data_IF_014069531291
#
_entry.id   IF_014069531291
#
_cell.length_a   1.000
_cell.length_b   1.000
_cell.length_c   1.000
_cell.angle_alpha   90.00
_cell.angle_beta   90.00
_cell.angle_gamma   90.00
#
_symmetry.space_group_name_H-M   'P 1'
#
loop_
_entity.id
_entity.type
_entity.pdbx_description
1 polymer ?
#
# COMPACT_ATOMS: atom_id res chain seq x y z
N UNK A 1 -62.31 24.66 -17.51
CA UNK A 1 -61.53 24.42 -17.03
C UNK A 1 -60.06 23.62 -17.01
N UNK A 2 -59.06 24.41 -17.73
CA UNK A 2 -57.85 23.19 -18.05
C UNK A 2 -56.90 23.32 -16.89
N UNK A 3 -56.10 22.86 -16.09
CA UNK A 3 -55.80 23.11 -15.13
C UNK A 3 -54.27 22.40 -15.26
N UNK A 4 -54.10 23.44 -15.65
CA UNK A 4 -51.68 23.46 -16.19
C UNK A 4 -50.93 23.03 -14.83
N UNK A 5 -50.73 21.84 -14.56
CA UNK A 5 -49.72 21.57 -13.65
C UNK A 5 -48.51 22.14 -13.72
N UNK A 6 -47.63 22.67 -12.96
CA UNK A 6 -46.09 23.08 -13.16
C UNK A 6 -45.47 22.11 -13.26
N UNK A 7 -44.42 21.94 -14.56
CA UNK A 7 -43.25 21.16 -14.19
C UNK A 7 -42.28 21.47 -13.77
N UNK A 8 -42.10 20.85 -12.63
CA UNK A 8 -40.97 21.11 -11.75
C UNK A 8 -39.43 20.49 -12.49
N UNK A 9 -38.88 21.41 -13.18
CA UNK A 9 -37.65 21.09 -13.48
C UNK A 9 -36.05 20.60 -12.48
N UNK A 10 -36.41 19.42 -12.34
CA UNK A 10 -35.33 19.13 -11.10
C UNK A 10 -33.81 19.35 -11.98
N UNK A 11 -33.07 20.25 -11.51
CA UNK A 11 -31.71 20.30 -11.99
C UNK A 11 -30.79 19.19 -11.15
N UNK A 12 -30.34 19.10 -11.25
CA UNK A 12 -29.39 17.73 -11.25
C UNK A 12 -27.95 18.45 -11.34
N UNK A 13 -27.45 18.68 -9.82
CA UNK A 13 -25.87 19.51 -9.71
C UNK A 13 -25.27 18.34 -9.69
N UNK A 14 -24.39 18.27 -10.70
CA UNK A 14 -23.45 17.27 -11.15
C UNK A 14 -22.47 17.77 -10.23
N UNK A 15 -22.24 17.51 -9.07
CA UNK A 15 -21.10 18.02 -8.25
C UNK A 15 -20.22 17.48 -9.21
N UNK A 16 -19.39 18.00 -9.50
CA UNK A 16 -17.99 17.58 -10.20
C UNK A 16 -16.98 17.12 -9.15
N UNK A 17 -17.35 15.91 -9.06
CA UNK A 17 -15.43 15.86 -7.65
C UNK A 17 -14.29 16.27 -8.81
N UNK A 18 -13.98 17.36 -8.07
CA UNK A 18 -12.38 17.48 -8.50
C UNK A 18 -11.59 16.34 -7.94
N UNK A 19 -11.33 14.94 -8.13
CA UNK A 19 -10.40 14.34 -7.88
C UNK A 19 -9.11 14.70 -8.66
N UNK A 20 -8.57 14.86 -7.71
CA UNK A 20 -7.17 15.39 -8.16
C UNK A 20 -6.71 14.21 -8.78
N UNK A 21 -5.82 14.05 -9.54
CA UNK A 21 -5.29 13.07 -10.86
C UNK A 21 -4.75 11.81 -9.82
N UNK A 22 -5.28 10.55 -10.28
CA UNK A 22 -4.24 9.53 -9.44
C UNK A 22 -3.05 9.46 -9.93
N UNK A 23 -1.86 9.07 -8.67
CA UNK A 23 -0.72 8.53 -9.72
C UNK A 23 -1.34 6.85 -10.33
N UNK A 24 -0.33 6.78 -11.12
CA UNK A 24 -0.82 5.75 -12.03
C UNK A 24 0.49 4.79 -11.77
N UNK A 25 0.93 3.07 -12.01
CA UNK A 25 1.70 2.77 -11.64
C UNK A 25 2.72 3.28 -12.94
N UNK A 26 3.82 3.26 -12.71
CA UNK A 26 5.52 3.47 -13.36
C UNK A 26 5.35 2.04 -14.14
N UNK A 27 4.89 1.19 -14.16
CA UNK A 27 5.19 -0.48 -15.04
C UNK A 27 3.58 -0.68 -14.79
N UNK A 28 4.09 -1.46 -16.16
CA UNK A 28 3.55 -2.74 -16.86
C UNK A 28 3.81 -4.08 -16.51
N UNK A 29 2.43 -4.79 -15.94
CA UNK A 29 2.80 -6.49 -15.33
C UNK A 29 3.02 -6.91 -16.85
N UNK A 30 4.14 -7.94 -17.43
CA UNK A 30 4.10 -8.46 -18.70
C UNK A 30 2.98 -9.21 -19.01
N UNK A 31 2.37 -10.07 -19.93
CA UNK A 31 1.49 -10.89 -20.48
C UNK A 31 0.22 -10.24 -21.02
N UNK A 32 -0.39 -11.82 -21.65
CA UNK A 32 -1.71 -11.22 -22.10
C UNK A 32 -2.59 -10.24 -21.38
N UNK A 33 -4.04 -9.50 -21.39
CA UNK A 33 -4.87 -8.62 -20.71
C UNK A 33 -5.67 -10.20 -20.34
N UNK A 34 -6.39 -10.02 -19.31
CA UNK A 34 -7.17 -11.43 -19.05
C UNK A 34 -8.67 -11.58 -19.89
N UNK A 35 -8.42 -12.63 -20.59
CA UNK A 35 -9.82 -13.23 -21.25
C UNK A 35 -11.25 -13.03 -20.50
N UNK A 36 -12.21 -13.41 -21.86
CA UNK A 36 -13.45 -12.57 -20.78
C UNK A 36 -14.03 -13.74 -19.79
N UNK A 37 -13.46 -15.28 -19.71
CA UNK A 37 -14.03 -15.91 -18.95
C UNK A 37 -13.07 -15.43 -17.78
N UNK A 38 -11.96 -14.93 -17.41
CA UNK A 38 -11.25 -14.29 -15.90
C UNK A 38 -12.33 -13.16 -15.54
N UNK A 39 -12.19 -12.49 -16.76
CA UNK A 39 -13.16 -11.17 -16.50
C UNK A 39 -14.57 -11.43 -15.67
N UNK A 40 -15.29 -12.63 -16.13
CA UNK A 40 -16.52 -13.21 -15.74
C UNK A 40 -16.13 -13.40 -14.40
N UNK A 41 -15.35 -14.16 -14.02
CA UNK A 41 -14.81 -14.93 -13.06
C UNK A 41 -14.41 -13.80 -11.76
N UNK A 42 -13.74 -12.66 -11.96
CA UNK A 42 -13.24 -11.61 -11.51
C UNK A 42 -14.84 -10.96 -10.71
N UNK A 43 -15.66 -10.50 -12.13
CA UNK A 43 -17.21 -9.60 -11.29
C UNK A 43 -17.49 -10.82 -10.48
N UNK A 44 -17.90 -11.80 -10.99
CA UNK A 44 -18.40 -12.67 -9.80
C UNK A 44 -18.22 -12.71 -8.52
N UNK A 45 -16.57 -13.06 -8.25
CA UNK A 45 -15.87 -12.96 -6.86
C UNK A 45 -16.01 -11.19 -6.05
N UNK A 46 -16.05 -10.36 -7.04
CA UNK A 46 -16.21 -9.13 -6.30
C UNK A 46 -17.34 -8.57 -5.61
N UNK A 47 -18.77 -9.39 -6.46
CA UNK A 47 -19.87 -9.38 -5.62
C UNK A 47 -20.12 -10.80 -4.82
N UNK A 48 -19.90 -11.72 -4.80
CA UNK A 48 -19.62 -12.99 -4.00
C UNK A 48 -18.77 -13.44 -2.81
N UNK A 49 -17.69 -12.50 -2.88
CA UNK A 49 -16.64 -12.53 -1.70
C UNK A 49 -16.91 -11.39 -1.08
N UNK A 50 -16.62 -11.61 0.25
CA UNK A 50 -16.23 -11.06 1.24
C UNK A 50 -14.19 -11.05 1.30
N UNK A 51 -14.37 -9.47 1.42
CA UNK A 51 -13.05 -8.58 1.39
C UNK A 51 -13.21 -8.10 2.73
N UNK A 52 -13.71 -8.66 4.03
CA UNK A 52 -13.62 -7.74 5.04
C UNK A 52 -12.07 -7.38 5.57
N UNK A 53 -10.81 -7.78 5.44
CA UNK A 53 -9.46 -7.03 5.60
C UNK A 53 -8.75 -6.14 4.66
N UNK A 54 -9.56 -6.09 3.64
CA UNK A 54 -9.10 -4.96 2.96
C UNK A 54 -9.94 -3.68 2.70
N UNK A 55 -11.34 -4.38 3.31
CA UNK A 55 -12.68 -3.11 3.84
C UNK A 55 -12.25 -2.43 4.85
N UNK A 56 -11.22 -2.75 6.19
CA UNK A 56 -10.61 -2.59 7.22
C UNK A 56 -9.34 -1.83 6.42
N UNK A 57 -8.59 -1.28 5.73
CA UNK A 57 -8.11 -0.54 5.75
C UNK A 57 -8.46 0.47 5.14
N UNK A 58 -9.03 1.46 6.31
CA UNK A 58 -9.63 2.65 5.94
C UNK A 58 -9.21 4.22 6.20
N UNK A 59 -8.07 4.58 6.34
CA UNK A 59 -6.86 5.35 6.41
C UNK A 59 -6.16 5.50 5.14
N UNK A 60 -5.81 6.41 4.54
CA UNK A 60 -4.62 6.85 3.11
C UNK A 60 -3.98 7.75 3.43
N UNK A 61 -2.34 7.17 3.75
CA UNK A 61 -1.33 8.28 3.59
C UNK A 61 -0.38 8.08 2.76
N UNK A 62 0.35 9.25 1.98
CA UNK A 62 1.01 9.08 1.06
C UNK A 62 2.47 9.53 1.44
N UNK A 63 3.49 9.11 1.47
CA UNK A 63 4.98 9.61 1.69
C UNK A 63 5.89 9.41 0.70
N UNK A 64 6.95 8.97 1.16
CA UNK A 64 8.22 8.75 0.97
C UNK A 64 9.17 8.09 1.43
N UNK A 65 9.76 7.14 0.58
CA UNK A 65 10.70 5.93 1.59
C UNK A 65 11.87 5.60 0.34
N UNK A 66 13.29 5.49 0.76
CA UNK A 66 14.17 4.91 -0.08
C UNK A 66 14.76 3.64 0.90
N UNK A 67 15.18 2.75 -0.08
CA UNK A 67 16.07 1.54 0.36
C UNK A 67 17.09 1.79 1.58
N UNK A 68 16.71 0.97 2.64
CA UNK A 68 18.24 1.31 3.47
C UNK A 68 19.21 1.25 3.15
N UNK A 69 19.81 2.65 3.86
CA UNK A 69 21.20 2.40 3.34
C UNK A 69 21.62 3.49 1.55
N UNK A 70 21.04 3.61 0.96
CA UNK A 70 20.48 3.98 -0.73
C UNK A 70 19.63 5.03 -0.61
N UNK A 71 20.31 5.92 -0.59
CA UNK A 71 19.44 7.67 -0.84
C UNK A 71 18.91 7.65 -1.84
N UNK A 72 19.39 7.25 -3.12
CA UNK A 72 19.40 7.44 -4.30
C UNK A 72 18.08 6.40 -4.75
N UNK A 73 17.58 5.01 -4.12
CA UNK A 73 16.74 4.25 -4.12
C UNK A 73 15.26 4.82 -3.64
N UNK A 74 15.07 5.73 -4.15
CA UNK A 74 13.90 6.70 -3.54
C UNK A 74 12.43 6.28 -4.64
N UNK A 75 11.33 6.36 -3.24
CA UNK A 75 9.95 6.30 -4.25
C UNK A 75 8.65 6.55 -3.35
N UNK A 76 8.13 7.26 -4.25
CA UNK A 76 6.76 7.49 -3.66
C UNK A 76 5.94 6.25 -2.95
N UNK A 77 5.24 6.31 -1.75
CA UNK A 77 4.41 5.49 -1.47
C UNK A 77 2.99 5.52 -0.91
N UNK A 78 2.22 4.91 -1.46
CA UNK A 78 0.60 5.03 -1.13
C UNK A 78 0.48 4.49 -0.03
N UNK A 79 0.69 4.62 0.99
CA UNK A 79 0.06 3.74 2.48
C UNK A 79 -1.94 3.47 2.45
N UNK A 80 -2.30 2.56 2.66
CA UNK A 80 -3.47 2.09 2.66
C UNK A 80 -3.27 1.28 4.36
N UNK A 81 -3.89 1.78 5.53
CA UNK A 81 -3.65 1.31 6.52
C UNK A 81 -4.98 1.01 7.49
N UNK A 82 -4.88 0.36 8.66
CA UNK A 82 -5.74 -0.14 9.62
C UNK A 82 -5.24 -0.32 10.82
N UNK A 83 -6.09 0.48 12.09
CA UNK A 83 -5.04 0.30 13.20
C UNK A 83 -5.64 -1.16 14.08
N UNK A 84 -5.10 -1.79 14.57
CA UNK A 84 -5.07 -3.21 15.24
C UNK A 84 -5.45 -2.33 16.93
N UNK A 85 -4.84 -1.55 17.15
CA UNK A 85 -5.11 -1.08 18.37
C UNK A 85 -4.38 0.24 18.27
N UNK A 86 -4.81 0.66 19.78
CA UNK A 86 -4.34 2.75 19.98
C UNK A 86 -2.69 2.58 19.40
N UNK A 87 -2.00 1.10 19.93
CA UNK A 87 -0.62 1.03 19.61
C UNK A 87 0.28 0.65 18.25
N UNK A 88 -1.07 0.01 17.36
CA UNK A 88 -0.48 -1.28 16.27
C UNK A 88 -0.96 -0.56 15.11
N UNK A 89 -0.55 0.00 14.07
CA UNK A 89 -1.07 -0.11 12.33
C UNK A 89 -0.79 -1.33 11.75
N UNK A 90 -1.37 -1.59 10.76
CA UNK A 90 -0.53 -2.35 9.76
C UNK A 90 -1.40 -1.76 8.28
N UNK A 91 -0.53 -1.38 7.35
CA UNK A 91 -0.73 -0.96 5.91
C UNK A 91 0.10 -2.07 4.89
N UNK A 92 -1.10 -1.43 3.93
CA UNK A 92 -0.28 -2.16 2.19
C UNK A 92 0.16 -1.06 1.67
N UNK A 93 1.42 -1.19 0.73
CA UNK A 93 2.06 0.10 0.02
C UNK A 93 1.83 -0.73 -1.60
N UNK A 94 1.47 0.51 -2.30
CA UNK A 94 0.92 0.92 -3.64
C UNK A 94 1.82 2.00 -4.24
N UNK A 95 2.36 1.40 -5.85
CA UNK A 95 3.36 2.61 -6.71
C UNK A 95 2.24 3.71 -6.68
N UNK A 96 0.94 3.74 -6.73
CA UNK A 96 -0.03 4.52 -7.03
C UNK A 96 -1.46 4.50 -6.30
N UNK A 97 -2.25 5.35 -6.22
CA UNK A 97 -3.20 5.27 -6.09
C UNK A 97 -4.48 5.04 -6.73
N UNK A 98 -3.90 4.84 -7.96
CA UNK A 98 -5.56 4.49 -8.99
C UNK A 98 -5.35 2.80 -9.40
N UNK A 99 -6.88 2.22 -10.08
CA UNK A 99 -6.91 0.70 -9.94
C UNK A 99 -5.58 0.22 -10.56
N UNK A 100 -5.09 0.37 -11.38
CA UNK A 100 -3.90 -0.35 -11.90
C UNK A 100 -2.54 -0.63 -10.86
N UNK A 101 -2.63 0.20 -9.74
CA UNK A 101 -1.48 0.29 -9.00
C UNK A 101 -0.61 -1.08 -8.20
N UNK A 102 0.20 -1.27 -8.39
CA UNK A 102 1.40 -2.37 -7.77
C UNK A 102 1.18 -2.48 -6.78
N UNK A 103 0.67 -3.15 -5.80
CA UNK A 103 1.40 -3.69 -4.16
C UNK A 103 2.94 -3.86 -4.69
N UNK A 104 3.42 -2.86 -4.26
CA UNK A 104 5.03 -2.28 -3.77
C UNK A 104 5.60 -3.25 -2.00
N UNK A 105 4.56 -3.37 -1.30
CA UNK A 105 5.50 -3.50 0.00
C UNK A 105 3.84 -3.56 1.44
N UNK A 106 4.41 -3.60 2.68
CA UNK A 106 3.83 -3.76 3.72
C UNK A 106 4.45 -2.85 4.68
N UNK A 107 3.82 -1.81 6.03
CA UNK A 107 4.59 -1.41 6.98
C UNK A 107 3.76 -1.75 7.78
N UNK A 108 4.26 -1.87 9.49
CA UNK A 108 4.00 -1.97 10.33
C UNK A 108 4.16 -0.89 10.81
N UNK A 109 3.33 0.20 11.71
CA UNK A 109 3.56 1.09 12.45
C UNK A 109 3.26 1.35 14.01
N UNK A 110 4.13 1.55 14.71
CA UNK A 110 3.68 1.07 16.38
C UNK A 110 4.03 2.53 17.18
N UNK A 111 3.55 2.42 18.22
CA UNK A 111 3.38 3.95 19.10
C UNK A 111 5.06 3.60 19.78
N UNK A 112 5.54 4.95 20.18
CA UNK A 112 7.04 5.23 20.92
C UNK A 112 6.70 4.04 22.41
N UNK A 113 6.00 3.36 22.90
CA UNK A 113 5.55 2.85 23.72
C UNK A 113 5.73 1.45 23.76
N UNK A 114 5.46 0.96 22.64
CA UNK A 114 6.00 -0.31 21.92
C UNK A 114 7.14 -0.51 21.21
N UNK A 115 7.70 0.31 20.81
CA UNK A 115 8.69 0.49 20.02
C UNK A 115 9.98 0.34 21.19
N UNK A 116 9.99 1.30 22.23
CA UNK A 116 10.62 1.41 23.65
C UNK A 116 10.80 -0.23 24.09
N UNK A 117 9.71 -1.32 24.27
CA UNK A 117 9.86 -2.65 24.41
C UNK A 117 10.47 -3.42 23.85
N UNK A 118 10.70 -3.19 22.45
CA UNK A 118 11.59 -4.20 21.13
C UNK A 118 12.75 -4.13 21.58
N UNK A 119 13.37 -5.15 21.16
CA UNK A 119 14.75 -5.83 21.55
C UNK A 119 15.82 -4.65 20.63
N UNK A 120 16.95 -4.35 21.01
CA UNK A 120 17.57 -3.38 20.52
C UNK A 120 17.97 -3.56 19.10
N UNK A 121 18.11 -4.66 18.91
CA UNK A 121 18.59 -5.32 17.25
C UNK A 121 17.35 -5.09 16.38
N UNK A 122 16.12 -5.40 16.82
CA UNK A 122 15.02 -5.63 16.29
C UNK A 122 14.79 -3.57 16.09
N UNK A 123 14.83 -2.80 16.79
CA UNK A 123 14.59 -1.54 16.60
C UNK A 123 15.66 -1.08 15.38
N UNK A 124 16.31 -1.34 15.09
CA UNK A 124 17.60 -1.10 13.71
C UNK A 124 16.48 -1.08 12.41
N UNK A 125 15.90 -2.10 12.76
CA UNK A 125 15.27 -2.28 11.23
C UNK A 125 13.34 -1.39 10.91
N UNK A 126 13.66 -0.56 11.94
CA UNK A 126 12.81 0.57 12.53
C UNK A 126 13.17 1.82 11.74
N UNK A 127 12.37 2.73 11.41
CA UNK A 127 12.76 4.33 11.24
C UNK A 127 11.58 5.13 11.65
N UNK A 128 11.76 6.46 12.09
CA UNK A 128 10.96 7.48 12.74
C UNK A 128 9.95 8.45 12.18
N UNK A 129 9.02 8.24 12.11
CA UNK A 129 8.23 9.29 11.56
C UNK A 129 7.93 10.82 11.65
N UNK A 130 8.91 11.20 12.77
CA UNK A 130 8.75 12.67 13.22
C UNK A 130 9.10 13.70 12.27
N UNK A 131 10.38 13.16 11.33
CA UNK A 131 10.46 14.49 10.40
C UNK A 131 9.61 14.20 8.91
N UNK A 132 9.44 13.16 8.77
CA UNK A 132 8.21 13.08 7.57
C UNK A 132 7.14 13.83 7.55
N UNK A 133 6.67 13.26 8.88
CA UNK A 133 5.18 14.54 9.75
C UNK A 133 5.80 16.09 9.65
N UNK A 134 6.41 16.44 10.12
CA UNK A 134 6.47 18.05 10.26
C UNK A 134 7.51 18.68 9.20
N UNK A 135 8.00 17.93 8.51
CA UNK A 135 8.53 18.31 6.96
C UNK A 135 7.14 18.52 6.20
N UNK A 136 6.23 18.11 5.83
CA UNK A 136 5.20 18.02 5.30
C UNK A 136 5.56 16.84 4.33
N UNK A 137 6.33 15.69 4.30
CA UNK A 137 6.33 14.61 3.16
C UNK A 137 5.34 14.11 3.45
N UNK A 138 4.89 13.46 4.25
CA UNK A 138 3.57 12.78 4.96
C UNK A 138 2.92 13.44 4.63
N UNK A 139 1.39 12.77 3.44
CA UNK A 139 0.16 13.70 3.55
C UNK A 139 -0.53 12.80 3.66
N UNK A 140 -1.99 13.32 4.03
CA UNK A 140 -2.94 12.20 3.59
C UNK A 140 -4.18 13.13 2.89
N UNK A 141 -4.12 12.39 1.77
CA UNK A 141 -4.85 13.12 0.81
C UNK A 141 -6.39 12.85 0.78
N UNK A 142 -7.24 13.71 0.96
CA UNK A 142 -8.61 14.03 0.65
C UNK A 142 -9.22 13.95 1.46
N UNK A 143 -8.46 14.71 2.79
CA UNK A 143 -9.09 14.63 4.11
C UNK A 143 -8.69 16.38 4.12
N UNK A 144 -9.71 16.83 5.17
CA UNK A 144 -9.68 18.51 5.37
C UNK A 144 -8.41 18.53 6.50
N UNK A 145 -7.59 19.90 6.44
CA UNK A 145 -6.08 20.48 7.06
C UNK A 145 -6.51 20.16 8.60
N UNK A 146 -7.81 19.92 8.67
CA UNK A 146 -7.29 19.94 10.88
C UNK A 146 -8.20 18.64 11.03
N UNK A 147 -8.15 17.34 10.19
CA UNK A 147 -8.45 15.97 10.64
C UNK A 147 -6.75 15.47 10.17
N UNK A 148 -6.31 16.34 8.78
CA UNK A 148 -5.38 15.65 8.60
C UNK A 148 -3.69 16.15 9.70
N UNK A 149 -4.26 17.45 10.23
CA UNK A 149 -3.35 17.80 11.69
C UNK A 149 -3.61 16.55 12.68
N UNK A 150 -4.46 16.25 13.31
CA UNK A 150 -4.49 15.67 14.12
C UNK A 150 -4.02 14.20 13.57
N UNK A 151 -4.28 13.64 13.00
CA UNK A 151 -3.36 12.29 12.13
C UNK A 151 -1.75 12.33 12.40
N UNK A 152 -1.73 13.60 11.83
CA UNK A 152 -0.12 13.93 11.89
C UNK A 152 0.38 14.01 13.17
N UNK A 153 -0.18 14.48 13.95
CA UNK A 153 -0.04 14.78 15.47
C UNK A 153 -0.05 13.11 16.34
N UNK A 154 -1.10 12.58 15.98
CA UNK A 154 -1.05 11.28 16.11
C UNK A 154 0.98 10.01 15.83
N UNK A 155 1.10 10.58 14.34
CA UNK A 155 1.80 9.56 13.87
C UNK A 155 3.30 10.07 14.22
N UNK A 156 3.26 11.54 14.65
CA UNK A 156 5.18 12.30 14.72
C UNK A 156 5.69 11.36 15.29
N UNK A 157 4.59 10.47 16.74
CA UNK A 157 5.96 10.15 17.78
C UNK A 157 5.91 8.71 17.42
N UNK A 158 5.79 8.29 16.13
CA UNK A 158 5.40 6.72 15.80
C UNK A 158 6.62 5.96 15.42
N UNK A 159 7.01 4.78 15.02
CA UNK A 159 7.97 4.26 14.13
C UNK A 159 7.36 2.99 13.05
N UNK A 160 7.99 2.88 11.84
CA UNK A 160 7.71 2.09 11.20
C UNK A 160 8.91 0.86 10.86
N UNK A 161 8.22 0.17 10.15
CA UNK A 161 8.99 -1.16 9.43
C UNK A 161 8.34 -1.26 8.20
N UNK A 162 9.00 -1.05 7.20
CA UNK A 162 8.74 -1.28 6.19
C UNK A 162 9.43 -2.65 4.96
N UNK A 163 8.76 -3.04 4.52
CA UNK A 163 9.46 -3.84 3.58
C UNK A 163 9.02 -3.75 2.25
N UNK A 164 9.55 -3.52 0.80
CA UNK A 164 9.29 -3.28 -0.43
C UNK A 164 9.63 -4.55 -0.44
N UNK A 165 8.95 -4.97 -1.45
CA UNK A 165 9.11 -6.58 -2.30
C UNK A 165 8.71 -6.39 -4.11
N UNK A 166 8.48 -5.54 -4.40
CA UNK A 166 8.39 -4.98 -6.12
C UNK A 166 8.76 -3.81 -6.28
N UNK A 167 10.03 -3.39 -6.79
CA UNK A 167 10.65 -2.13 -7.20
C UNK A 167 10.56 -1.68 -8.43
N UNK A 168 9.07 -0.86 -8.24
CA UNK A 168 8.31 -0.65 -9.65
C UNK A 168 8.82 1.08 -9.89
N UNK A 169 9.43 1.66 -8.81
CA UNK A 169 10.61 3.08 -9.15
C UNK A 169 11.72 2.77 -9.84
N UNK A 170 11.75 1.37 -10.18
CA UNK A 170 13.30 1.05 -10.65
C UNK A 170 13.32 0.34 -12.00
N UNK A 171 11.79 0.71 -12.43
CA UNK A 171 11.32 -0.02 -13.79
C UNK A 171 10.94 -1.17 -14.12
N UNK A 172 11.08 -1.83 -12.62
CA UNK A 172 11.10 -3.51 -12.81
C UNK A 172 9.73 -3.86 -13.02
N UNK A 173 9.50 -4.29 -14.09
CA UNK A 173 7.70 -4.95 -14.93
C UNK A 173 7.21 -6.17 -13.75
N UNK A 174 8.35 -7.21 -12.54
CA UNK A 174 7.72 -7.90 -12.11
C UNK A 174 8.41 -7.69 -11.02
N UNK A 175 7.79 -8.54 -9.98
CA UNK A 175 8.63 -8.79 -8.59
C UNK A 175 9.50 -9.26 -8.60
N UNK A 176 10.63 -8.96 -8.94
CA UNK A 176 11.78 -9.56 -9.44
C UNK A 176 13.18 -9.07 -7.65
N UNK A 177 14.24 -9.92 -7.46
CA UNK A 177 14.86 -9.25 -6.32
C UNK A 177 14.34 -9.59 -4.89
N UNK A 178 15.28 -9.65 -4.34
CA UNK A 178 14.79 -9.84 -2.55
C UNK A 178 13.82 -8.49 -2.19
N UNK A 179 13.13 -8.74 -0.99
CA UNK A 179 12.81 -7.82 -0.46
C UNK A 179 13.61 -6.76 0.49
N UNK A 180 13.64 -5.47 0.12
CA UNK A 180 13.90 -4.11 0.33
C UNK A 180 13.51 -3.88 1.71
N UNK A 181 14.73 -3.71 3.11
CA UNK A 181 13.84 -2.83 3.98
C UNK A 181 14.08 -1.29 3.63
N UNK A 182 13.27 -0.54 3.56
CA UNK A 182 13.12 0.50 3.80
C UNK A 182 13.14 1.50 4.58
N UNK A 183 13.70 3.08 4.37
CA UNK A 183 13.77 4.05 5.80
C UNK A 183 12.97 5.13 5.06
N UNK A 184 12.56 5.69 5.79
CA UNK A 184 12.07 7.74 5.82
C UNK A 184 13.20 8.00 6.03
N UNK A 185 13.10 9.80 5.52
CA UNK A 185 13.45 10.99 5.34
C UNK A 185 13.63 11.11 6.93
N UNK A 186 14.40 11.87 6.99
CA UNK A 186 15.16 12.45 8.41
C UNK A 186 15.62 13.86 8.46
N UNK A 187 16.25 14.00 7.78
CA UNK A 187 16.60 15.88 7.13
C UNK A 187 16.15 16.32 6.08
N UNK A 188 16.51 17.24 5.72
CA UNK A 188 16.39 18.37 4.45
C UNK A 188 17.44 18.10 3.48
N UNK A 189 17.05 18.20 2.31
CA UNK A 189 18.02 17.83 1.08
C UNK A 189 18.02 16.10 0.79
N UNK A 190 17.58 15.30 1.87
CA UNK A 190 17.64 13.82 1.39
C UNK A 190 16.61 13.88 0.20
N UNK A 191 15.55 14.09 0.37
CA UNK A 191 14.60 13.83 -0.91
C UNK A 191 14.86 14.06 -1.88
N UNK A 192 14.34 13.78 -3.11
CA UNK A 192 14.36 14.28 -4.51
C UNK A 192 13.25 15.14 -4.26
N UNK A 193 14.20 16.72 -4.89
CA UNK A 193 12.74 17.73 -4.53
C UNK A 193 11.59 17.35 -6.29
N UNK A 194 12.21 16.60 -6.87
CA UNK A 194 11.30 16.53 -8.87
C UNK A 194 10.16 15.60 -7.90
N UNK A 195 10.55 14.50 -7.17
CA UNK A 195 9.39 13.29 -6.60
C UNK A 195 8.79 14.40 -5.19
N UNK A 196 8.86 15.13 -5.28
CA UNK A 196 8.01 15.73 -4.15
C UNK A 196 7.41 16.62 -4.99
N UNK A 197 7.78 17.37 -5.54
CA UNK A 197 7.33 18.35 -6.62
C UNK A 197 5.97 17.74 -7.39
N UNK A 198 6.61 16.15 -7.99
CA UNK A 198 5.83 15.61 -8.75
C UNK A 198 4.06 15.13 -8.19
N UNK A 199 4.60 14.55 -7.04
CA UNK A 199 3.27 14.45 -5.66
C UNK A 199 2.66 16.03 -5.82
N UNK A 200 2.93 16.60 -5.53
CA UNK A 200 2.69 17.74 -5.28
C UNK A 200 1.50 18.14 -5.85
N UNK A 201 1.77 18.89 -7.07
CA UNK A 201 1.38 18.83 -8.41
C UNK A 201 0.00 18.01 -8.15
N UNK A 202 -0.03 16.43 -8.42
CA UNK A 202 -0.86 15.74 -9.04
C UNK A 202 -2.17 16.24 -7.37
N UNK A 203 -1.87 16.33 -6.24
CA UNK A 203 -2.86 16.29 -5.03
C UNK A 203 -3.21 17.92 -5.09
N UNK A 204 -2.45 18.41 -6.02
CA UNK A 204 -2.49 20.46 -5.76
C UNK A 204 -2.22 20.90 -4.39
N UNK A 205 -1.30 20.54 -3.54
CA UNK A 205 -1.27 20.67 -2.38
C UNK A 205 0.71 21.04 -2.51
N UNK A 206 1.01 21.91 -1.50
CA UNK A 206 2.28 22.40 -1.27
C UNK A 206 3.08 21.53 0.35
N UNK A 207 3.93 20.90 -0.36
CA UNK A 207 4.86 20.46 0.78
C UNK A 207 5.40 21.36 1.85
N UNK A 208 5.60 22.44 1.65
CA UNK A 208 6.21 23.54 2.43
C UNK A 208 5.03 24.60 3.30
N UNK A 209 3.62 24.43 2.46
CA UNK A 209 2.59 24.46 3.23
C UNK A 209 1.91 23.89 4.54
N UNK A 210 2.23 22.45 4.35
CA UNK A 210 2.08 21.50 5.41
C UNK A 210 2.88 21.52 6.40
N UNK A 211 4.19 21.80 5.72
CA UNK A 211 5.38 22.29 7.12
C UNK A 211 4.71 23.14 8.00
N UNK A 212 4.52 24.14 7.50
CA UNK A 212 3.93 25.25 8.25
C UNK A 212 2.75 25.04 8.89
N UNK A 213 1.77 25.08 8.58
CA UNK A 213 0.41 23.94 9.34
C UNK A 213 0.99 23.01 10.67
N UNK A 214 2.02 22.45 10.71
CA UNK A 214 2.93 21.70 11.80
C UNK A 214 3.97 21.96 12.23
N UNK A 215 4.00 23.46 12.25
CA UNK A 215 4.79 23.57 12.70
C UNK A 215 4.75 23.79 14.65
N UNK A 216 3.26 23.27 15.56
CA UNK A 216 3.23 23.29 16.91
C UNK A 216 3.27 21.87 16.63
N UNK A 217 3.59 20.82 16.03
CA UNK A 217 3.17 19.56 15.98
C UNK A 217 4.68 19.34 17.04
N UNK A 218 4.56 18.39 17.86
CA UNK A 218 6.29 18.39 18.85
C UNK A 218 6.59 16.84 18.96
N UNK A 219 7.78 16.77 18.34
CA UNK A 219 8.52 15.11 18.18
C UNK A 219 9.27 14.94 19.08
N UNK A 220 8.87 14.18 19.70
CA UNK A 220 9.80 13.70 21.17
C UNK A 220 11.61 13.19 20.60
N UNK A 221 11.89 12.37 20.98
CA UNK A 221 13.26 12.75 20.51
C UNK A 221 13.25 11.06 20.71
N UNK A 222 14.11 10.33 19.22
CA UNK A 222 14.32 9.52 18.58
C UNK A 222 14.51 8.65 19.70
N UNK A 223 14.03 7.42 19.58
CA UNK A 223 14.63 6.51 20.50
C UNK A 223 15.79 5.63 20.15
N UNK A 224 16.95 5.45 20.78
CA UNK A 224 17.82 4.51 20.09
C UNK A 224 17.79 3.19 19.50
N UNK A 225 18.72 3.24 18.41
CA UNK A 225 17.77 2.12 17.21
C UNK A 225 17.25 2.39 16.49
N UNK A 226 16.42 3.10 16.23
CA UNK A 226 15.82 3.62 15.28
C UNK A 226 16.10 4.50 14.47
N UNK A 227 16.03 4.30 12.84
CA UNK A 227 16.98 4.67 11.86
C UNK A 227 18.61 4.98 11.80
N UNK A 228 19.06 3.70 12.21
CA UNK A 228 20.63 3.09 12.47
C UNK A 228 21.37 2.94 11.18
N UNK A 229 20.64 3.58 9.81
CA UNK A 229 21.21 3.58 8.68
C UNK A 229 22.30 5.35 8.53
N UNK A 230 21.63 6.16 9.44
CA UNK A 230 22.10 7.28 10.07
C UNK A 230 22.96 6.98 10.86
N UNK A 231 23.84 6.11 11.28
CA UNK A 231 24.76 5.91 12.02
C UNK A 231 25.48 4.67 11.74
N UNK A 232 25.81 4.46 10.22
CA UNK A 232 26.19 3.71 9.19
C UNK A 232 25.63 2.25 9.32
N UNK A 233 24.92 2.05 10.28
CA UNK A 233 24.43 0.46 10.23
C UNK A 233 23.32 0.38 8.96
N UNK A 234 23.65 0.00 7.90
CA UNK A 234 22.93 -0.70 6.75
C UNK A 234 22.67 -1.80 7.30
N UNK A 235 21.33 -2.42 7.42
CA UNK A 235 20.39 -3.79 7.00
C UNK A 235 19.67 -4.00 6.04
N UNK A 236 19.76 -4.95 5.18
CA UNK A 236 19.25 -5.43 3.98
C UNK A 236 19.61 -6.88 4.52
N UNK A 237 18.28 -7.77 3.72
CA UNK A 237 18.00 -9.19 3.69
C UNK A 237 19.45 -9.88 2.50
N UNK A 238 20.14 -10.75 3.26
CA UNK A 238 20.81 -11.45 2.29
C UNK A 238 20.40 -13.10 2.55
N UNK A 239 20.28 -13.33 1.02
CA UNK A 239 20.16 -14.75 1.20
C UNK A 239 21.60 -15.54 1.13
N UNK A 240 21.52 -16.36 1.72
CA UNK A 240 22.30 -17.58 1.77
C UNK A 240 21.63 -19.05 1.20
N UNK A 241 22.17 -19.46 0.09
CA UNK A 241 22.13 -20.70 -0.13
C UNK A 241 22.96 -21.79 1.12
N UNK A 242 21.72 -22.47 1.25
CA UNK A 242 22.13 -23.59 2.62
C UNK A 242 22.31 -24.96 1.96
N UNK A 243 23.06 -25.38 2.05
CA UNK A 243 23.24 -26.85 1.60
C UNK A 243 22.01 -27.44 1.40
N UNK A 244 21.51 -27.87 0.70
CA UNK A 244 20.39 -29.04 0.32
C UNK A 244 20.44 -29.54 1.74
N UNK A 245 19.01 -29.26 2.60
CA UNK A 245 19.44 -30.43 3.76
C UNK A 245 18.65 -32.12 2.68
N UNK A 246 19.01 -33.36 2.84
CA UNK A 246 19.40 -34.25 1.83
C UNK A 246 18.05 -34.72 1.99
N UNK A 247 16.82 -34.21 3.03
CA UNK A 247 15.40 -34.80 2.51
C UNK A 247 14.44 -33.47 1.98
N UNK A 248 14.93 -32.61 1.51
CA UNK A 248 13.88 -31.71 0.89
C UNK A 248 13.33 -32.56 -0.88
N UNK A 249 11.83 -33.14 -0.15
CA UNK A 249 11.69 -33.68 -1.50
C UNK A 249 11.16 -32.83 -2.52
N UNK A 250 11.41 -32.86 -3.50
CA UNK A 250 11.37 -32.31 -4.67
C UNK A 250 9.30 -31.81 -4.73
N UNK A 251 8.88 -30.64 -5.01
CA UNK A 251 7.93 -30.17 -5.27
C UNK A 251 7.33 -31.32 -6.65
N UNK A 252 6.07 -32.04 -6.90
CA UNK A 252 5.63 -32.22 -7.57
C UNK A 252 5.87 -31.86 -8.67
N UNK A 253 6.42 -31.98 -9.92
CA UNK A 253 6.79 -31.33 -11.55
C UNK A 253 5.07 -31.49 -11.99
N UNK A 254 4.48 -30.09 -11.92
CA UNK A 254 3.08 -30.17 -12.31
C UNK A 254 3.27 -30.28 -14.09
N UNK A 255 3.73 -31.50 -14.35
CA UNK A 255 3.45 -31.51 -16.40
C UNK A 255 4.02 -33.38 -16.41
N UNK A 256 4.20 -33.97 -15.54
CA UNK A 256 3.73 -35.62 -15.82
C UNK A 256 2.31 -35.81 -16.12
N UNK A 257 2.25 -36.20 -17.33
CA UNK A 257 0.35 -37.44 -17.88
C UNK A 257 1.02 -38.47 -16.65
N UNK A 258 -0.10 -38.77 -16.14
CA UNK A 258 -0.27 -39.66 -15.18
C UNK A 258 -0.01 -41.36 -15.98
N UNK A 259 0.69 -42.47 -15.53
CA UNK A 259 1.20 -43.48 -16.36
C UNK A 259 -0.33 -44.11 -16.91
N UNK A 260 -1.22 -43.70 -16.95
CA UNK A 260 -2.75 -43.91 -17.47
C UNK A 260 -2.83 -43.30 -18.42
N UNK A 261 -2.97 -42.18 -18.87
CA UNK A 261 -3.23 -41.62 -20.38
C UNK A 261 -4.54 -41.15 -20.22
N UNK A 262 -4.83 -40.58 -18.52
CA UNK A 262 -6.94 -40.27 -18.75
C UNK A 262 -6.25 -38.36 -18.64
N UNK A 263 -6.55 -37.44 -19.41
CA UNK A 263 -7.04 -36.57 -19.65
C UNK A 263 -7.70 -36.04 -18.18
N UNK A 264 -6.61 -34.58 -17.44
CA UNK A 264 -7.11 -33.74 -15.99
C UNK A 264 -8.55 -33.74 -16.53
N UNK A 265 -9.30 -34.27 -15.22
CA UNK A 265 -10.60 -34.17 -15.34
C UNK A 265 -11.25 -32.28 -15.52
N UNK A 266 -11.17 -31.53 -16.80
CA UNK A 266 -12.00 -30.75 -17.04
C UNK A 266 -12.86 -30.12 -16.05
N UNK A 267 -13.55 -29.74 -15.37
CA UNK A 267 -14.31 -29.19 -14.49
C UNK A 267 -15.72 -28.64 -15.60
N UNK A 268 -16.53 -29.36 -16.28
CA UNK A 268 -17.53 -29.32 -16.82
C UNK A 268 -18.23 -27.86 -16.59
N UNK A 269 -18.71 -27.36 -17.72
CA UNK A 269 -19.06 -26.32 -17.67
C UNK A 269 -20.70 -25.97 -16.84
N UNK A 270 -21.37 -27.16 -16.59
CA UNK A 270 -22.43 -27.67 -16.00
C UNK A 270 -22.58 -27.79 -14.64
N UNK A 271 -21.48 -27.79 -14.12
CA UNK A 271 -21.33 -27.94 -12.30
C UNK A 271 -21.19 -26.39 -12.36
N UNK A 272 -20.72 -25.67 -13.17
CA UNK A 272 -20.54 -24.24 -12.34
C UNK A 272 -22.61 -23.82 -12.14
N UNK A 273 -23.06 -23.86 -13.43
CA UNK A 273 -24.07 -23.52 -13.51
C UNK A 273 -25.27 -24.16 -12.39
N UNK A 274 -24.58 -25.38 -11.78
CA UNK A 274 -25.04 -25.78 -10.52
C UNK A 274 -24.95 -25.51 -9.37
N UNK A 275 -23.93 -24.69 -9.56
CA UNK A 275 -23.59 -24.01 -8.00
C UNK A 275 -24.10 -22.80 -7.83
N UNK A 276 -24.41 -22.33 -9.05
CA UNK A 276 -25.02 -21.16 -9.10
C UNK A 276 -26.45 -21.16 -9.15
N UNK A 277 -27.05 -22.09 -9.50
CA UNK A 277 -28.59 -21.89 -9.56
C UNK A 277 -29.15 -22.57 -8.08
N UNK A 278 -28.37 -22.29 -7.26
CA UNK A 278 -28.81 -23.23 -5.82
C UNK A 278 -28.72 -21.53 -5.03
N UNK A 279 -28.18 -21.02 -5.39
CA UNK A 279 -27.68 -19.73 -4.77
C UNK A 279 -28.56 -18.46 -4.95
N UNK A 280 -30.15 -18.94 -5.67
CA UNK A 280 -30.87 -18.11 -5.71
C UNK A 280 -32.32 -18.66 -4.97
N UNK A 281 -32.36 -19.87 -4.48
CA UNK A 281 -33.41 -19.86 -3.59
C UNK A 281 -33.07 -20.09 -1.92
N UNK A 282 -33.29 -18.95 -1.57
CA UNK A 282 -33.42 -18.83 -0.08
C UNK A 282 -35.19 -18.36 -0.36
N UNK A 283 -36.21 -19.66 0.23
CA UNK A 283 -37.70 -19.22 0.81
C UNK A 283 -37.51 -18.68 1.66
N UNK A 284 -38.26 -17.72 1.66
CA UNK A 284 -39.45 -17.30 2.74
C UNK A 284 -39.45 -17.27 3.79
#
# INVERSE_FOLDING_TARGET
>A
MRVKLPVCTVALCLVAACGGDNTASTVEAPGAPPDARTRTLEAGAAILQDKAPLDALDSYVDGFHFANGDLERQVEAHHYCSSLTADVRQCVIFDGNGRDAKLTGVEYIVSRRVFESLPVEERKLWHSHGYEVTSGLLVAPGIPDVAEHELMEDLAGTYGKTWHTWHTGQGHALPTGHPLLMAGFTADGQVDDELVAARDRRFSLATGDKRKLREDIRVPDVIEGADAWQQGEVLQLRLHSSAPAGDVRPLPQTGREDASGEPTRKLRPHKLRELYANLGRDDG
#
